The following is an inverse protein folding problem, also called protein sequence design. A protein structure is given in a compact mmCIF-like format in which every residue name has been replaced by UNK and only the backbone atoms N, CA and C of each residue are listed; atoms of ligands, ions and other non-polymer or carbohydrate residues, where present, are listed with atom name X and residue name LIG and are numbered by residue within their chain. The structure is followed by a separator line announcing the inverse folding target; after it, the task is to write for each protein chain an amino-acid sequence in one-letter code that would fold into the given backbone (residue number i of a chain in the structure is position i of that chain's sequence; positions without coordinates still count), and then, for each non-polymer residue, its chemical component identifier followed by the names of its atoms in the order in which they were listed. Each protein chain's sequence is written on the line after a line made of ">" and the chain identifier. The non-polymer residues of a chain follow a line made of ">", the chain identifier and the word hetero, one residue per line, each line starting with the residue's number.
data_IF_427873091208
#
_entry.id   IF_427873091208
#
_cell.length_a   1.000
_cell.length_b   1.000
_cell.length_c   1.000
_cell.angle_alpha   90.00
_cell.angle_beta   90.00
_cell.angle_gamma   90.00
#
_symmetry.space_group_name_H-M   'P 1'
#
loop_
_entity.id
_entity.type
_entity.pdbx_description
1 polymer ?
#
# COMPACT_ATOMS: atom_id res chain seq x y z
N UNK A 1 1.72 4.61 -22.12
CA UNK A 1 2.28 4.05 -21.03
C UNK A 1 2.11 4.93 -19.29
N UNK A 2 1.28 5.98 -19.50
CA UNK A 2 1.01 6.41 -18.21
C UNK A 2 -0.02 5.89 -17.49
N UNK A 3 -1.26 5.33 -18.12
CA UNK A 3 -2.12 5.13 -17.81
C UNK A 3 -1.85 3.61 -16.98
N UNK A 4 -1.04 3.01 -18.35
CA UNK A 4 -0.40 1.57 -17.44
C UNK A 4 0.55 1.23 -16.36
N UNK A 5 1.44 2.32 -16.23
CA UNK A 5 2.17 2.93 -14.90
C UNK A 5 1.41 3.08 -13.62
N UNK A 6 0.05 4.17 -13.92
CA UNK A 6 -0.43 4.08 -13.14
C UNK A 6 -1.34 3.18 -11.99
N UNK A 7 -1.69 2.08 -13.32
CA UNK A 7 -2.60 0.79 -12.64
C UNK A 7 -1.66 -0.16 -12.20
N UNK A 8 -0.23 -0.43 -12.62
CA UNK A 8 0.47 -1.13 -11.90
C UNK A 8 0.84 -1.01 -10.46
N UNK A 9 0.83 0.42 -10.27
CA UNK A 9 1.30 1.11 -8.81
C UNK A 9 0.05 1.08 -8.30
N UNK A 10 -1.56 1.37 -8.46
CA UNK A 10 -2.53 1.21 -7.92
C UNK A 10 -2.65 -0.15 -7.82
N UNK A 11 -2.27 -1.35 -8.40
CA UNK A 11 -2.28 -2.70 -8.16
C UNK A 11 -1.59 -2.97 -6.90
N UNK A 12 -0.39 -2.39 -6.55
CA UNK A 12 0.36 -3.00 -5.67
C UNK A 12 -0.43 -2.10 -4.42
N UNK A 13 -0.79 -1.19 -4.11
CA UNK A 13 -1.43 -0.24 -2.88
C UNK A 13 -2.77 -1.06 -2.79
N UNK A 14 -3.83 -1.57 -4.00
CA UNK A 14 -4.82 -2.59 -3.78
C UNK A 14 -4.48 -3.72 -3.15
N UNK A 15 -3.57 -4.29 -3.68
CA UNK A 15 -2.36 -5.64 -2.87
C UNK A 15 -2.30 -5.76 -1.23
N UNK A 16 -1.74 -4.40 -1.23
CA UNK A 16 -1.36 -4.28 0.22
C UNK A 16 -2.45 -4.26 1.06
N UNK A 17 -3.45 -3.66 0.60
CA UNK A 17 -5.10 -3.42 1.41
C UNK A 17 -5.63 -4.54 1.57
N UNK A 18 -5.55 -5.39 0.55
CA UNK A 18 -6.40 -6.56 1.05
C UNK A 18 -5.48 -7.52 1.67
N UNK A 19 -4.37 -7.78 1.46
CA UNK A 19 -3.40 -8.48 2.16
C UNK A 19 -3.51 -8.26 4.11
N UNK A 20 -4.09 -7.18 4.37
CA UNK A 20 -4.04 -6.72 5.61
C UNK A 20 -5.32 -6.88 6.02
N UNK A 21 -6.71 -6.47 4.74
CA UNK A 21 -7.40 -7.37 5.17
C UNK A 21 -7.59 -9.03 5.70
N UNK A 22 -7.09 -9.98 4.68
CA UNK A 22 -6.69 -10.98 4.65
C UNK A 22 -6.10 -11.80 6.06
N UNK A 23 -4.77 -10.86 6.72
CA UNK A 23 -4.25 -11.08 7.66
C UNK A 23 -5.48 -10.50 9.05
N UNK A 24 -6.33 -9.61 9.27
CA UNK A 24 -7.31 -9.41 10.26
C UNK A 24 -8.33 -10.36 10.24
N UNK A 25 -8.74 -10.94 8.37
CA UNK A 25 -10.05 -12.03 8.41
C UNK A 25 -9.00 -13.76 8.89
N UNK A 26 -7.90 -14.01 8.76
CA UNK A 26 -6.88 -14.99 9.18
C UNK A 26 -6.52 -14.76 11.30
N UNK A 27 -6.84 -14.17 11.37
CA UNK A 27 -5.86 -13.28 13.09
C UNK A 27 -7.05 -12.25 13.43
N UNK A 28 -7.74 -12.48 13.80
CA UNK A 28 -8.97 -11.33 14.22
C UNK A 28 -8.21 -10.56 15.95
N UNK A 29 -7.70 -11.96 16.52
CA UNK A 29 -6.66 -10.73 17.47
C UNK A 29 -5.91 -9.74 17.05
N UNK A 30 -5.53 -9.81 15.73
CA UNK A 30 -4.60 -8.67 15.15
C UNK A 30 -5.31 -7.62 15.42
N UNK A 31 -6.32 -7.51 14.87
CA UNK A 31 -7.50 -5.93 15.17
C UNK A 31 -7.48 -5.15 16.48
N UNK A 32 -6.80 -6.05 17.45
CA UNK A 32 -6.84 -5.77 19.12
C UNK A 32 -6.69 -4.13 18.94
N UNK A 33 -7.21 -3.11 19.36
CA UNK A 33 -6.59 -1.66 20.02
C UNK A 33 -7.32 -0.98 20.78
N UNK A 34 -6.68 -0.05 21.32
CA UNK A 34 -7.84 1.13 21.96
C UNK A 34 -8.65 1.32 21.62
N UNK A 35 -8.73 1.73 20.09
CA UNK A 35 -9.87 2.15 19.43
C UNK A 35 -11.21 1.36 19.95
N UNK A 36 -12.13 2.60 20.29
CA UNK A 36 -13.08 2.74 20.91
C UNK A 36 -14.27 2.37 20.08
N UNK A 37 -15.39 1.29 20.24
CA UNK A 37 -16.82 1.39 19.29
C UNK A 37 -17.97 0.93 20.04
N UNK A 38 -19.34 1.91 19.15
CA UNK A 38 -20.15 1.87 19.70
C UNK A 38 -21.11 0.99 19.97
N UNK A 39 -21.71 0.70 21.07
CA UNK A 39 -22.37 -0.33 20.67
C UNK A 39 -23.63 -0.53 19.76
N UNK A 40 -23.98 0.69 18.77
CA UNK A 40 -24.58 0.14 17.90
C UNK A 40 -24.24 -0.43 16.66
N UNK A 41 -23.15 0.09 16.29
CA UNK A 41 -21.68 -0.88 15.55
C UNK A 41 -21.40 -2.54 15.86
N UNK A 42 -21.59 -3.19 17.33
CA UNK A 42 -21.36 -3.89 17.34
C UNK A 42 -22.82 -4.38 17.26
N UNK A 43 -24.01 -4.37 17.45
CA UNK A 43 -25.42 -4.46 17.58
C UNK A 43 -26.10 -4.81 16.14
N UNK A 44 -25.71 -4.02 15.17
CA UNK A 44 -25.34 -3.98 13.56
C UNK A 44 -25.05 -5.32 12.76
N UNK A 45 -24.58 -5.80 13.75
CA UNK A 45 -24.17 -6.83 13.31
C UNK A 45 -24.41 -8.39 13.79
N UNK A 46 -24.47 -9.43 13.11
CA UNK A 46 -25.28 -10.87 13.36
C UNK A 46 -24.47 -11.58 14.45
N UNK A 47 -23.24 -11.71 14.08
CA UNK A 47 -22.62 -12.56 14.96
C UNK A 47 -21.34 -11.93 14.99
N UNK A 48 -20.38 -12.51 15.37
CA UNK A 48 -18.79 -11.32 15.94
C UNK A 48 -17.36 -11.75 14.13
N UNK A 49 -17.63 -12.82 13.25
CA UNK A 49 -17.34 -12.53 12.46
C UNK A 49 -18.07 -11.80 11.50
N UNK A 50 -19.21 -11.31 11.23
CA UNK A 50 -19.59 -9.94 10.89
C UNK A 50 -18.67 -8.59 11.54
N UNK A 51 -19.07 -8.92 13.01
CA UNK A 51 -17.96 -7.70 13.51
C UNK A 51 -17.06 -7.58 13.04
N UNK A 52 -15.75 -9.04 12.81
CA UNK A 52 -14.80 -8.70 12.30
C UNK A 52 -14.44 -8.29 10.97
N UNK A 53 -15.34 -8.41 9.86
CA UNK A 53 -15.38 -8.13 8.45
C UNK A 53 -15.77 -6.90 8.63
N UNK A 54 -16.55 -6.46 9.08
CA UNK A 54 -16.96 -4.94 9.48
C UNK A 54 -15.70 -4.12 9.43
N UNK A 55 -14.98 -4.46 10.62
CA UNK A 55 -14.36 -3.54 11.81
C UNK A 55 -12.25 -3.54 10.78
N UNK A 56 -12.44 -4.66 9.94
CA UNK A 56 -11.45 -4.87 9.24
C UNK A 56 -11.69 -3.90 7.86
N UNK A 57 -12.48 -4.17 7.72
CA UNK A 57 -12.95 -2.96 6.70
C UNK A 57 -12.62 -1.44 7.00
N UNK A 58 -13.04 -0.78 8.51
CA UNK A 58 -13.02 0.24 8.59
C UNK A 58 -11.64 0.38 8.86
N UNK A 59 -11.04 -0.67 9.29
CA UNK A 59 -9.22 -0.15 9.62
C UNK A 59 -8.55 -0.32 8.57
N UNK A 60 -8.63 -1.13 7.46
CA UNK A 60 -8.15 -0.66 6.13
C UNK A 60 -8.23 0.74 5.51
N UNK A 61 -7.71 1.66 6.20
CA UNK A 61 -7.21 2.91 5.89
C UNK A 61 -6.91 2.89 4.42
N UNK A 62 -7.63 3.72 3.41
CA UNK A 62 -6.56 3.46 2.00
C UNK A 62 -5.51 4.12 1.79
N UNK A 63 -4.57 3.12 1.61
CA UNK A 63 -2.89 3.55 0.92
C UNK A 63 -3.07 4.47 0.00
N UNK A 64 -4.41 5.06 -0.96
CA UNK A 64 -4.91 5.81 -1.91
C UNK A 64 -4.56 7.26 -1.54
N UNK A 65 -4.04 7.75 -0.67
CA UNK A 65 -3.91 9.15 0.13
C UNK A 65 -2.79 9.24 0.95
N UNK A 66 -1.63 7.92 1.46
CA UNK A 66 -1.04 8.20 2.28
C UNK A 66 0.15 7.69 1.45
N UNK A 67 1.55 7.65 2.37
CA UNK A 67 2.97 7.27 1.75
C UNK A 67 3.11 6.09 2.62
N UNK A 68 3.80 5.20 1.83
CA UNK A 68 3.97 3.81 1.95
C UNK A 68 4.57 3.81 3.43
N UNK A 69 5.00 4.64 3.53
CA UNK A 69 5.89 4.80 4.97
C UNK A 69 4.62 5.15 6.60
N UNK A 70 3.90 5.81 6.13
CA UNK A 70 2.70 6.36 6.71
C UNK A 70 1.88 4.76 6.50
N UNK A 71 1.78 4.02 5.93
CA UNK A 71 1.00 2.82 5.80
C UNK A 71 1.49 1.49 7.14
N UNK A 72 2.90 2.04 6.27
CA UNK A 72 3.72 0.81 7.37
C UNK A 72 3.49 1.24 8.45
N UNK A 73 3.82 2.28 9.16
CA UNK A 73 4.05 3.00 10.66
C UNK A 73 2.28 2.57 11.31
N UNK A 74 1.60 2.81 10.54
CA UNK A 74 0.08 2.42 11.41
C UNK A 74 -0.23 1.07 11.39
N UNK A 75 -0.16 0.71 10.56
CA UNK A 75 -0.24 -1.10 10.30
C UNK A 75 1.11 -1.87 10.77
N UNK A 76 0.96 -2.23 12.45
CA UNK A 76 1.54 -2.89 12.93
C UNK A 76 1.78 -4.33 12.21
N UNK A 77 1.01 -4.66 11.33
CA UNK A 77 0.82 -6.24 10.97
C UNK A 77 1.64 -6.29 9.66
N UNK A 78 1.75 -5.28 8.88
CA UNK A 78 2.74 -5.10 7.55
C UNK A 78 3.97 -5.15 8.33
N UNK A 79 4.18 -3.98 9.69
CA UNK A 79 5.72 -3.60 10.18
C UNK A 79 6.16 -4.78 10.67
N UNK A 80 5.01 -5.53 11.38
CA UNK A 80 5.67 -6.91 11.49
C UNK A 80 6.42 -8.09 10.83
N UNK A 81 6.30 -7.87 9.62
CA UNK A 81 6.89 -8.55 8.59
C UNK A 81 7.99 -8.67 8.33
N UNK A 82 8.69 -7.26 8.63
CA UNK A 82 10.17 -7.33 8.29
C UNK A 82 10.55 -7.28 6.85
N UNK A 83 9.44 -7.11 5.63
CA UNK A 83 10.10 -7.85 4.56
C UNK A 83 10.37 -6.39 3.52
N UNK A 84 9.70 -5.16 4.15
CA UNK A 84 9.78 -3.55 3.77
C UNK A 84 10.98 -3.21 4.40
N UNK A 85 12.10 -2.95 3.86
CA UNK A 85 13.34 -2.37 4.39
C UNK A 85 13.31 -0.51 4.56
N UNK A 86 14.04 0.23 5.03
CA UNK A 86 13.85 1.46 4.85
C UNK A 86 14.02 2.05 3.38
N UNK A 87 15.37 1.27 2.94
CA UNK A 87 15.60 1.51 1.38
C UNK A 87 14.29 1.38 -0.07
N UNK A 88 13.58 -0.14 0.95
CA UNK A 88 12.58 -0.53 0.28
C UNK A 88 11.16 0.24 -0.10
N UNK A 89 11.14 1.22 1.62
CA UNK A 89 10.00 1.99 1.54
C UNK A 89 9.91 3.38 0.06
N UNK A 90 11.45 3.61 0.46
CA UNK A 90 11.65 4.92 -0.23
C UNK A 90 11.78 4.74 -1.71
N UNK A 91 12.20 3.40 -2.18
CA UNK A 91 11.77 3.31 -3.47
C UNK A 91 10.70 3.08 -4.06
N UNK A 92 10.00 2.57 -3.11
CA UNK A 92 8.25 2.05 -3.53
C UNK A 92 7.79 3.74 -3.16
N UNK A 93 7.88 4.44 -2.43
CA UNK A 93 7.61 5.90 -2.66
C UNK A 93 7.58 6.80 -3.68
N UNK A 94 8.69 7.03 -4.02
CA UNK A 94 9.13 7.41 -5.47
C UNK A 94 8.42 6.98 -6.66
N UNK A 95 8.12 5.40 -6.77
CA UNK A 95 7.26 4.88 -7.27
C UNK A 95 6.13 5.69 -7.50
N UNK A 96 5.26 5.59 -5.84
CA UNK A 96 4.24 6.31 -5.76
C UNK A 96 3.78 7.86 -6.50
N UNK A 97 4.78 8.42 -6.17
CA UNK A 97 5.08 9.56 -6.50
C UNK A 97 5.22 9.63 -7.91
N UNK A 98 5.73 9.00 -8.92
CA UNK A 98 5.88 9.04 -10.33
C UNK A 98 3.76 8.80 -10.97
N UNK A 99 3.54 7.26 -9.69
CA UNK A 99 1.95 7.59 -10.49
C UNK A 99 0.99 8.78 -9.87
N UNK A 100 1.74 9.66 -8.83
CA UNK A 100 0.43 10.70 -8.72
C UNK A 100 0.74 12.05 -9.60
N UNK A 101 2.02 12.05 -10.59
CA UNK A 101 1.87 13.14 -11.28
C UNK A 101 1.34 12.24 -12.30
N UNK A 102 1.37 10.72 -13.18
CA UNK A 102 0.60 10.61 -14.25
C UNK A 102 -0.81 10.58 -13.48
N UNK A 103 -1.38 10.30 -12.73
CA UNK A 103 -2.96 10.22 -12.32
C UNK A 103 -3.61 11.52 -12.29
N UNK A 104 -2.54 12.26 -11.40
CA UNK A 104 -3.22 13.94 -11.12
C UNK A 104 -2.76 15.06 -11.58
N UNK A 105 -1.35 15.11 -12.49
CA UNK A 105 -0.85 15.97 -12.75
C UNK A 105 -0.81 15.97 -14.23
N UNK A 106 -1.07 15.29 -14.92
CA UNK A 106 -0.97 14.69 -16.32
C UNK A 106 0.67 14.97 -16.90
N UNK A 107 1.14 14.32 -15.74
CA UNK A 107 2.85 14.04 -15.95
C UNK A 107 3.54 15.10 -15.47
N UNK A 108 2.83 16.18 -15.22
CA UNK A 108 3.71 17.73 -15.03
C UNK A 108 4.36 17.61 -13.73
N UNK A 109 5.64 17.60 -13.47
CA UNK A 109 6.54 17.78 -12.55
C UNK A 109 6.06 18.99 -11.39
N UNK A 110 5.74 19.01 -10.41
CA UNK A 110 5.29 19.22 -9.37
C UNK A 110 6.30 19.46 -7.63
N UNK A 111 6.02 20.86 -6.96
CA UNK A 111 7.23 20.86 -6.28
C UNK A 111 7.29 19.38 -5.41
N UNK A 112 6.18 19.07 -4.72
CA UNK A 112 6.06 17.68 -4.32
C UNK A 112 6.82 16.66 -4.91
N UNK A 113 6.57 15.95 -6.38
CA UNK A 113 7.49 15.39 -7.12
C UNK A 113 9.56 15.82 -6.47
N UNK A 114 9.68 17.03 -6.48
CA UNK A 114 11.51 16.91 -6.41
C UNK A 114 11.67 16.92 -5.56
N UNK A 115 10.82 16.85 -3.95
CA UNK A 115 11.20 16.33 -2.64
C UNK A 115 12.10 15.09 -2.87
N UNK A 116 11.32 13.96 -3.51
CA UNK A 116 12.13 12.85 -4.10
C UNK A 116 12.56 12.64 -5.27
N UNK A 117 13.36 13.53 -6.14
CA UNK A 117 13.68 13.89 -7.02
C UNK A 117 14.61 14.97 -7.22
N UNK A 118 14.82 15.43 -6.23
CA UNK A 118 15.71 16.69 -5.93
C UNK A 118 17.08 16.44 -7.47
N UNK A 119 16.97 18.11 -7.90
CA UNK A 119 17.99 17.97 -8.65
C UNK A 119 18.02 17.31 -10.01
N UNK A 120 16.71 16.27 -10.42
CA UNK A 120 16.43 15.53 -11.35
C UNK A 120 15.69 16.12 -12.37
N UNK A 121 14.71 17.00 -12.33
CA UNK A 121 13.75 17.31 -12.84
C UNK A 121 13.41 18.76 -12.59
N UNK A 122 12.83 19.24 -13.63
CA UNK A 122 12.34 20.97 -13.91
C UNK A 122 11.13 21.07 -13.41
N UNK A 123 10.89 22.04 -12.85
CA UNK A 123 9.46 22.15 -12.17
C UNK A 123 8.84 22.39 -13.24
N UNK A 124 7.36 22.27 -13.77
CA UNK A 124 6.08 22.37 -14.43
C UNK A 124 6.92 21.48 -15.73
N UNK A 125 7.95 20.87 -15.81
CA UNK A 125 8.22 20.16 -17.19
C UNK A 125 7.49 18.50 -17.14
N UNK A 126 7.29 18.25 -18.29
CA UNK A 126 6.60 16.87 -18.57
C UNK A 126 7.91 15.30 -18.18
N UNK A 127 7.10 15.09 -17.40
CA UNK A 127 8.01 13.91 -16.82
C UNK A 127 7.63 12.44 -17.91
N UNK A 128 8.69 11.83 -18.22
CA UNK A 128 8.85 10.88 -18.82
C UNK A 128 9.18 10.10 -18.66
N UNK A 129 8.95 8.27 -18.74
CA UNK A 129 9.52 7.45 -18.43
C UNK A 129 9.84 6.53 -19.30
N UNK A 130 11.21 5.83 -19.79
CA UNK A 130 11.49 4.74 -20.68
C UNK A 130 10.69 3.35 -20.46
N UNK A 131 10.62 2.26 -21.66
CA UNK A 131 10.02 1.24 -20.99
C UNK A 131 10.46 0.49 -20.28
N UNK A 132 12.05 0.27 -20.57
CA UNK A 132 12.85 -0.35 -19.72
C UNK A 132 12.83 0.28 -18.33
N UNK A 133 12.55 1.33 -18.23
CA UNK A 133 12.83 1.71 -16.26
C UNK A 133 11.23 1.38 -15.83
N UNK A 134 9.94 1.58 -16.90
CA UNK A 134 8.64 1.10 -16.71
C UNK A 134 8.58 -0.25 -16.13
N UNK A 135 9.42 -1.48 -16.91
CA UNK A 135 9.51 -2.55 -16.64
C UNK A 135 10.46 -3.01 -15.54
N UNK A 136 11.61 -2.33 -15.03
CA UNK A 136 12.32 -2.32 -13.97
C UNK A 136 11.38 -2.18 -12.70
N UNK A 137 10.54 -1.04 -13.00
CA UNK A 137 9.83 -0.68 -11.29
C UNK A 137 8.39 -2.02 -10.99
N UNK A 138 7.85 -2.19 -12.30
CA UNK A 138 6.67 -3.12 -12.53
C UNK A 138 8.02 -4.45 -12.12
N UNK A 139 8.54 -5.42 -12.11
CA UNK A 139 9.64 -6.52 -11.78
C UNK A 139 10.03 -5.99 -10.43
N UNK A 140 10.44 -4.85 -9.61
CA UNK A 140 10.38 -4.64 -8.50
C UNK A 140 9.84 -4.40 -7.68
N UNK A 141 8.20 -3.84 -7.93
CA UNK A 141 6.57 -3.88 -6.91
C UNK A 141 6.63 -5.47 -7.01
N UNK A 142 6.75 -6.16 -8.26
CA UNK A 142 6.33 -7.80 -7.58
C UNK A 142 7.33 -8.34 -7.40
N UNK A 143 8.75 -8.51 -7.07
CA UNK A 143 9.12 -9.35 -6.16
C UNK A 143 9.38 -8.04 -4.81
N UNK A 144 8.58 -7.14 -4.48
CA UNK A 144 8.33 -6.79 -3.16
C UNK A 144 7.19 -7.07 -2.43
N UNK A 145 6.52 -7.60 -3.59
CA UNK A 145 4.70 -8.50 -3.28
C UNK A 145 4.73 -10.17 -2.83
N UNK A 146 5.94 -10.46 -3.44
CA UNK A 146 6.18 -11.88 -3.44
C UNK A 146 6.84 -11.95 -2.04
N UNK A 147 7.52 -11.21 -1.84
CA UNK A 147 8.71 -10.88 -0.75
C UNK A 147 7.71 -10.98 1.24
N UNK A 148 6.95 -10.20 0.76
CA UNK A 148 5.63 -9.84 1.81
C UNK A 148 5.25 -11.17 1.96
N UNK A 149 3.75 -11.45 0.62
CA UNK A 149 3.25 -12.82 0.88
C UNK A 149 4.08 -14.29 1.30
N UNK A 150 5.41 -14.28 1.24
CA UNK A 150 6.33 -15.39 1.82
C UNK A 150 6.35 -15.01 3.34
N UNK A 151 6.69 -13.69 3.68
CA UNK A 151 6.74 -13.44 5.29
C UNK A 151 5.35 -13.70 5.84
N UNK A 152 4.08 -13.07 5.15
CA UNK A 152 2.95 -12.78 5.66
C UNK A 152 2.21 -14.61 5.81
N UNK A 153 2.30 -15.46 4.94
CA UNK A 153 2.34 -16.62 5.12
C UNK A 153 2.92 -17.24 5.93
N UNK A 154 3.55 -17.13 5.87
CA UNK A 154 4.67 -17.94 7.41
C UNK A 154 4.62 -17.40 8.64
N UNK A 155 4.27 -15.88 8.76
CA UNK A 155 4.05 -15.47 9.86
C UNK A 155 2.81 -15.35 10.55
N UNK A 156 1.17 -15.50 9.62
CA UNK A 156 0.09 -15.56 9.96
C UNK A 156 -0.77 -16.64 9.47
N UNK A 157 0.25 -17.49 9.01
CA UNK A 157 -0.79 -18.53 8.26
C UNK A 157 -1.56 -18.68 7.17
N UNK A 158 -1.77 -17.35 6.65
CA UNK A 158 -2.55 -17.56 5.56
C UNK A 158 -2.72 -18.48 4.27
N UNK A 159 -3.69 -18.50 3.98
CA UNK A 159 -4.33 -19.81 2.72
C UNK A 159 -2.57 -19.67 1.21
N UNK A 160 -1.85 -20.40 1.05
CA UNK A 160 -1.27 -20.14 -0.21
C UNK A 160 -2.40 -19.80 -1.48
N UNK A 161 -2.30 -18.52 -2.28
CA UNK A 161 -2.79 -18.58 -3.46
C UNK A 161 -2.05 -19.27 -4.46
#
# INVERSE_FOLDING_TARGET
>A
MRILFSSFADNFETYLSDLLYEIFLAKPESLKSNQQVTIKEVLDCSDLQEFVKYWAKEKIGKLQKGSVKGFIAENDQIKKLAAIDESTQNEIEKILQIRHLYSHRNGIVDEKFLQFFTGQFILNSEHQIPISQFCDKLCYLAAVADKIDLAATNKYKLAQG
#
